data_IF_808139393300
#
_entry.id   IF_808139393300
#
_cell.length_a   1.000
_cell.length_b   1.000
_cell.length_c   1.000
_cell.angle_alpha   90.00
_cell.angle_beta   90.00
_cell.angle_gamma   90.00
#
_symmetry.space_group_name_H-M   'P 1'
#
loop_
_entity.id
_entity.type
_entity.pdbx_description
1 polymer ?
#
# COMPACT_ATOMS: atom_id res chain seq x y z
N UNK A 1 22.33 -14.18 18.81
CA UNK A 1 22.44 -13.87 17.44
C UNK A 1 21.99 -14.69 16.05
N UNK A 2 21.37 -15.84 15.88
CA UNK A 2 20.53 -16.62 15.54
C UNK A 2 19.02 -15.72 15.07
N UNK A 3 18.70 -15.12 15.91
CA UNK A 3 17.34 -14.06 16.46
C UNK A 3 17.31 -13.06 15.41
N UNK A 4 16.97 -12.60 14.64
CA UNK A 4 16.93 -11.24 13.88
C UNK A 4 17.08 -10.35 15.02
N UNK A 5 15.71 -10.36 15.99
CA UNK A 5 15.41 -9.42 17.11
C UNK A 5 16.25 -9.40 18.25
N UNK A 6 17.72 -10.70 18.05
CA UNK A 6 18.86 -10.34 19.09
C UNK A 6 19.33 -8.96 18.88
N UNK A 7 19.48 -7.96 20.63
CA UNK A 7 20.36 -7.14 20.45
C UNK A 7 21.95 -6.71 20.42
N UNK A 8 22.14 -8.09 20.12
CA UNK A 8 23.68 -7.84 19.54
C UNK A 8 23.66 -8.05 18.08
N UNK A 9 24.35 -6.89 17.61
CA UNK A 9 24.89 -6.44 16.25
C UNK A 9 25.96 -6.25 15.45
N UNK A 10 26.99 -6.26 16.53
CA UNK A 10 28.29 -6.36 16.21
C UNK A 10 29.00 -7.18 17.20
N UNK A 11 30.32 -7.87 16.62
CA UNK A 11 31.56 -9.10 16.82
C UNK A 11 32.29 -8.56 16.70
N UNK A 12 33.62 -8.01 17.46
CA UNK A 12 34.56 -7.83 16.93
C UNK A 12 35.78 -9.59 17.43
N UNK A 13 36.09 -10.36 16.36
CA UNK A 13 36.77 -11.61 16.24
C UNK A 13 38.36 -11.55 15.94
N UNK A 14 39.09 -12.03 16.33
CA UNK A 14 40.49 -12.46 15.64
C UNK A 14 41.08 -13.75 15.25
N UNK A 15 40.41 -14.37 15.50
CA UNK A 15 40.26 -16.43 14.76
C UNK A 15 39.06 -16.95 14.97
N UNK A 16 38.56 -16.48 16.43
CA UNK A 16 37.40 -17.58 16.61
C UNK A 16 36.11 -16.80 15.98
N UNK A 17 35.32 -17.66 15.62
CA UNK A 17 34.54 -17.91 14.72
C UNK A 17 34.23 -17.37 13.22
N UNK A 18 35.52 -17.45 12.73
CA UNK A 18 36.14 -17.83 11.44
C UNK A 18 35.75 -19.17 10.73
N UNK A 19 35.58 -20.23 11.82
CA UNK A 19 35.62 -21.53 11.19
C UNK A 19 33.89 -22.17 12.39
N UNK A 20 33.44 -23.14 12.25
CA UNK A 20 32.40 -23.39 12.70
C UNK A 20 31.25 -22.86 13.71
N UNK A 21 31.10 -21.75 13.26
CA UNK A 21 30.08 -20.40 13.22
C UNK A 21 29.44 -20.58 12.92
N UNK A 22 27.80 -20.23 12.86
CA UNK A 22 26.91 -20.05 11.64
C UNK A 22 25.52 -19.48 12.42
N UNK A 23 25.80 -18.36 11.90
CA UNK A 23 24.67 -17.00 11.62
C UNK A 23 23.80 -17.02 10.73
N UNK A 24 22.95 -17.45 10.38
CA UNK A 24 22.50 -17.09 8.79
C UNK A 24 21.84 -15.89 8.86
N UNK A 25 21.59 -14.70 9.56
CA UNK A 25 21.20 -13.34 9.49
C UNK A 25 22.38 -12.67 9.35
N UNK A 26 23.79 -13.17 9.66
CA UNK A 26 24.97 -12.03 9.29
C UNK A 26 25.13 -12.16 7.86
N UNK A 27 24.83 -10.48 7.42
CA UNK A 27 25.00 -10.16 6.20
C UNK A 27 26.39 -9.64 5.82
N UNK A 28 27.05 -8.80 7.06
CA UNK A 28 27.87 -8.22 6.86
C UNK A 28 29.15 -8.13 7.40
N UNK A 29 30.63 -8.36 7.02
CA UNK A 29 31.97 -8.96 7.34
C UNK A 29 32.57 -7.77 6.79
N UNK A 30 33.74 -7.31 8.05
CA UNK A 30 34.63 -6.17 7.92
C UNK A 30 35.68 -6.95 8.45
N UNK A 31 36.67 -7.01 7.45
CA UNK A 31 38.08 -7.34 7.33
C UNK A 31 39.12 -6.28 7.35
N UNK A 32 39.84 -6.96 8.24
CA UNK A 32 41.26 -5.31 8.91
C UNK A 32 42.05 -6.76 9.20
N UNK A 33 42.30 -7.76 8.81
CA UNK A 33 42.95 -9.28 8.80
C UNK A 33 43.58 -9.81 7.90
N UNK A 34 44.62 -10.11 7.43
CA UNK A 34 45.52 -10.56 6.44
C UNK A 34 45.22 -12.36 6.17
N UNK A 35 44.16 -12.78 5.17
CA UNK A 35 43.77 -14.52 5.08
C UNK A 35 43.95 -14.68 3.68
N UNK A 36 44.40 -15.65 3.37
CA UNK A 36 44.68 -15.86 1.81
C UNK A 36 44.12 -17.53 2.21
N UNK A 37 43.56 -18.16 0.58
CA UNK A 37 43.19 -19.35 0.21
C UNK A 37 41.88 -19.74 0.98
N UNK A 38 42.29 -20.89 1.56
CA UNK A 38 40.78 -21.83 2.22
C UNK A 38 40.03 -21.32 3.36
N UNK A 39 41.19 -20.08 4.40
CA UNK A 39 40.55 -19.32 5.45
C UNK A 39 39.71 -18.73 5.29
N UNK A 40 39.99 -17.66 3.84
CA UNK A 40 39.20 -16.65 3.51
C UNK A 40 38.00 -16.96 2.89
N UNK A 41 37.61 -18.19 2.25
CA UNK A 41 36.59 -18.95 1.56
C UNK A 41 36.13 -19.08 2.73
N UNK A 42 36.35 -19.71 3.75
CA UNK A 42 35.48 -19.90 4.84
C UNK A 42 34.63 -18.95 5.44
N UNK A 43 35.59 -17.66 5.77
CA UNK A 43 35.30 -16.56 6.56
C UNK A 43 33.69 -16.09 5.76
N UNK A 44 34.37 -16.02 4.07
CA UNK A 44 33.35 -14.93 3.20
C UNK A 44 31.97 -16.54 3.04
N UNK A 45 32.51 -17.57 3.12
CA UNK A 45 30.86 -18.76 2.71
C UNK A 45 30.00 -18.24 4.53
N UNK A 46 30.59 -17.58 5.51
CA UNK A 46 29.64 -16.88 7.02
C UNK A 46 28.65 -16.38 6.31
N UNK A 47 28.78 -15.53 5.73
CA UNK A 47 27.74 -13.92 5.20
C UNK A 47 27.54 -14.22 3.70
N UNK A 48 27.78 -15.20 3.26
CA UNK A 48 26.68 -15.37 2.04
C UNK A 48 26.00 -16.77 2.39
N UNK A 49 25.48 -16.80 3.74
CA UNK A 49 24.31 -17.94 4.18
C UNK A 49 23.05 -17.50 3.93
N UNK A 50 21.72 -18.08 2.95
CA UNK A 50 20.67 -18.05 2.92
C UNK A 50 19.32 -17.59 3.72
N UNK A 51 19.55 -16.14 3.78
CA UNK A 51 18.43 -16.35 5.46
C UNK A 51 16.97 -15.06 4.46
N UNK A 52 15.92 -15.58 4.14
CA UNK A 52 14.66 -14.44 4.06
C UNK A 52 14.71 -13.92 3.10
N UNK A 53 15.02 -12.58 2.98
CA UNK A 53 15.30 -11.69 1.26
C UNK A 53 16.28 -11.49 1.34
N UNK A 54 17.34 -11.81 2.18
CA UNK A 54 18.82 -11.29 1.66
C UNK A 54 19.63 -12.11 0.68
N UNK A 55 19.99 -10.88 0.15
CA UNK A 55 20.04 -10.52 -1.50
C UNK A 55 21.96 -11.07 -1.68
N UNK A 56 22.54 -11.22 -0.47
CA UNK A 56 23.66 -11.27 -0.63
C UNK A 56 24.98 -12.05 0.79
N UNK A 57 25.48 -11.87 0.93
CA UNK A 57 26.87 -11.39 1.71
C UNK A 57 27.67 -10.07 1.43
N UNK A 58 27.72 -9.30 2.28
CA UNK A 58 28.54 -7.96 1.83
C UNK A 58 30.15 -8.67 2.71
N UNK A 59 31.06 -8.22 2.41
CA UNK A 59 32.29 -8.08 2.30
C UNK A 59 33.02 -6.78 2.47
N UNK A 60 33.38 -6.15 3.38
CA UNK A 60 33.84 -4.82 3.73
C UNK A 60 35.36 -4.95 3.74
N UNK A 61 36.37 -4.63 2.67
CA UNK A 61 37.77 -4.79 3.03
C UNK A 61 38.70 -3.76 2.83
N UNK A 62 39.34 -3.52 4.33
CA UNK A 62 39.96 -2.99 4.33
C UNK A 62 41.80 -2.95 4.24
N UNK A 63 41.94 -3.89 3.62
CA UNK A 63 43.20 -4.18 3.38
C UNK A 63 43.96 -5.20 1.91
N UNK A 64 42.86 -4.85 1.38
CA UNK A 64 43.26 -5.34 -0.32
C UNK A 64 42.79 -6.98 -0.28
N UNK A 65 42.29 -7.60 0.53
CA UNK A 65 42.00 -9.05 0.04
C UNK A 65 41.55 -9.30 -1.29
N UNK A 66 40.73 -8.43 -2.21
CA UNK A 66 40.08 -8.56 -2.98
C UNK A 66 41.08 -9.53 -4.17
N UNK A 67 42.16 -9.93 -4.03
CA UNK A 67 43.23 -10.28 -4.89
C UNK A 67 42.98 -11.86 -4.41
N UNK A 68 43.51 -12.06 -3.52
CA UNK A 68 43.62 -13.15 -2.73
C UNK A 68 42.32 -13.94 -2.75
N UNK A 69 41.12 -12.84 -3.09
CA UNK A 69 39.92 -13.75 -3.13
C UNK A 69 39.62 -14.45 -4.36
N UNK A 70 40.31 -13.65 -5.58
CA UNK A 70 39.98 -13.89 -6.94
C UNK A 70 40.99 -15.08 -6.81
N UNK A 71 42.48 -15.47 -6.37
CA UNK A 71 42.71 -16.53 -6.68
C UNK A 71 42.22 -17.94 -5.70
N UNK A 72 41.68 -17.57 -4.41
CA UNK A 72 41.06 -18.65 -3.76
C UNK A 72 39.31 -19.08 -4.44
N UNK A 73 38.61 -18.13 -5.33
CA UNK A 73 37.39 -18.37 -5.68
C UNK A 73 37.55 -19.04 -7.14
N UNK A 74 39.26 -18.76 -7.61
CA UNK A 74 39.70 -19.77 -9.09
C UNK A 74 39.80 -21.03 -8.50
N UNK A 75 40.64 -21.19 -7.86
CA UNK A 75 41.18 -22.83 -6.68
C UNK A 75 39.63 -23.46 -6.48
N UNK A 76 39.15 -22.89 -5.71
CA UNK A 76 37.72 -23.58 -5.57
C UNK A 76 36.23 -24.33 -7.09
N UNK A 77 36.32 -22.78 -8.08
CA UNK A 77 36.07 -23.22 -8.88
C UNK A 77 36.59 -24.50 -9.75
N UNK A 78 37.97 -24.44 -10.49
CA UNK A 78 38.74 -25.37 -10.95
C UNK A 78 38.69 -27.30 -9.88
N UNK A 79 38.31 -27.29 -8.67
CA UNK A 79 37.87 -27.86 -8.09
C UNK A 79 36.64 -28.34 -8.18
N UNK A 80 35.71 -28.20 -9.32
CA UNK A 80 34.39 -28.85 -9.08
C UNK A 80 33.04 -28.05 -8.00
N UNK A 81 33.35 -27.39 -7.53
CA UNK A 81 32.30 -26.58 -7.12
C UNK A 81 31.12 -26.38 -7.98
N UNK A 82 30.08 -26.67 -8.08
CA UNK A 82 28.52 -26.46 -8.58
C UNK A 82 28.06 -25.30 -8.22
N UNK A 83 28.57 -24.13 -9.04
CA UNK A 83 27.93 -23.00 -9.37
C UNK A 83 28.33 -21.82 -10.29
N UNK A 84 27.51 -20.81 -11.13
CA UNK A 84 28.39 -19.78 -11.26
C UNK A 84 28.94 -19.13 -10.19
N UNK A 85 30.31 -18.55 -9.68
CA UNK A 85 30.35 -17.40 -8.41
C UNK A 85 30.29 -16.30 -8.67
N UNK A 86 30.05 -15.47 -9.69
CA UNK A 86 30.14 -13.94 -9.98
C UNK A 86 29.47 -14.11 -11.04
N UNK A 87 27.94 -13.00 -10.24
CA UNK A 87 27.53 -12.15 -11.08
C UNK A 87 28.31 -11.32 -11.83
N UNK A 88 28.12 -11.58 -13.22
CA UNK A 88 28.73 -10.63 -14.06
C UNK A 88 28.76 -9.03 -13.68
N UNK A 89 29.44 -8.38 -13.01
CA UNK A 89 29.03 -7.01 -12.71
C UNK A 89 28.99 -5.97 -13.95
N UNK A 90 29.40 -6.49 -15.08
CA UNK A 90 29.71 -5.43 -16.32
C UNK A 90 28.22 -6.01 -16.89
N UNK A 91 27.48 -7.23 -16.71
CA UNK A 91 26.54 -7.99 -17.77
C UNK A 91 25.21 -7.30 -16.47
N UNK A 92 25.15 -6.78 -15.15
CA UNK A 92 24.46 -6.32 -14.63
C UNK A 92 24.27 -4.64 -14.68
N UNK A 93 25.64 -4.16 -14.72
CA UNK A 93 25.74 -2.63 -14.82
C UNK A 93 24.96 -2.64 -16.46
N UNK A 94 25.05 -3.30 -17.45
CA UNK A 94 24.47 -3.38 -18.82
C UNK A 94 22.69 -3.40 -18.79
N UNK A 95 22.53 -4.79 -17.63
CA UNK A 95 20.85 -4.55 -17.30
C UNK A 95 20.47 -3.04 -16.61
N UNK A 96 21.11 -2.75 -15.61
CA UNK A 96 21.19 -1.81 -15.09
C UNK A 96 20.95 -0.22 -15.99
N UNK A 97 21.50 -0.28 -16.83
CA UNK A 97 21.82 1.11 -18.27
C UNK A 97 20.19 0.67 -18.84
N UNK A 98 19.68 -0.42 -19.47
CA UNK A 98 18.82 -0.34 -20.15
C UNK A 98 17.93 -0.44 -19.39
N UNK A 99 17.88 -0.70 -17.82
CA UNK A 99 16.51 -0.56 -16.86
C UNK A 99 15.93 0.62 -16.42
N UNK A 100 17.32 1.39 -16.60
CA UNK A 100 17.58 3.01 -16.31
C UNK A 100 16.69 3.74 -18.01
N UNK A 101 17.22 3.22 -19.45
CA UNK A 101 16.89 3.98 -19.81
C UNK A 101 15.44 3.68 -20.06
N UNK A 102 14.67 2.31 -20.04
CA UNK A 102 13.39 2.00 -19.95
C UNK A 102 12.54 3.36 -19.12
N UNK A 103 12.96 3.40 -17.89
CA UNK A 103 12.54 4.44 -16.37
C UNK A 103 12.63 5.90 -17.17
N UNK A 104 13.98 6.22 -17.75
CA UNK A 104 14.19 7.58 -18.60
C UNK A 104 12.81 7.47 -19.55
N UNK A 105 12.55 7.03 -20.57
CA UNK A 105 11.90 6.53 -21.35
C UNK A 105 10.05 7.09 -20.89
N UNK A 106 10.16 6.51 -19.97
CA UNK A 106 8.66 6.89 -19.09
C UNK A 106 8.19 8.48 -19.12
N UNK A 107 9.46 8.85 -18.54
CA UNK A 107 9.58 10.17 -18.61
C UNK A 107 9.58 11.18 -19.51
N UNK A 108 9.36 10.73 -20.99
CA UNK A 108 9.64 11.35 -21.82
C UNK A 108 8.22 12.46 -22.21
N UNK A 109 8.61 13.54 -21.88
CA UNK A 109 7.81 15.02 -22.10
C UNK A 109 7.81 15.62 -20.57
N UNK A 110 8.74 15.50 -19.58
CA UNK A 110 9.10 15.59 -18.52
C UNK A 110 10.30 15.91 -18.11
N UNK A 111 10.63 17.10 -17.97
CA UNK A 111 12.34 17.17 -17.66
C UNK A 111 12.56 17.34 -16.51
N UNK A 112 13.29 16.28 -15.49
CA UNK A 112 13.69 16.31 -14.23
C UNK A 112 15.11 16.19 -14.03
N UNK A 113 15.83 16.93 -14.70
CA UNK A 113 17.20 17.24 -14.64
C UNK A 113 18.12 18.01 -13.76
N UNK A 114 17.15 18.42 -13.39
CA UNK A 114 17.57 19.54 -11.61
C UNK A 114 17.34 18.28 -10.89
N UNK A 115 17.13 17.31 -10.73
CA UNK A 115 17.24 16.36 -9.12
C UNK A 115 18.10 16.27 -8.43
N UNK A 116 19.04 16.90 -8.61
CA UNK A 116 20.35 17.10 -7.74
C UNK A 116 20.24 18.25 -7.14
N UNK A 117 19.48 19.44 -7.46
CA UNK A 117 19.18 20.65 -6.94
C UNK A 117 17.50 20.88 -5.78
N UNK A 118 16.84 20.24 -7.24
CA UNK A 118 15.28 20.74 -6.87
C UNK A 118 14.69 19.17 -6.68
N UNK A 119 15.19 17.98 -6.24
CA UNK A 119 14.67 17.18 -6.18
C UNK A 119 13.37 16.88 -5.32
N UNK A 120 13.08 17.67 -4.33
CA UNK A 120 11.66 17.81 -3.63
C UNK A 120 10.69 18.69 -4.82
N UNK A 121 10.98 19.66 -5.12
CA UNK A 121 10.17 20.33 -6.33
C UNK A 121 9.38 19.48 -7.37
N UNK A 122 10.50 18.38 -7.73
CA UNK A 122 10.10 17.90 -9.02
C UNK A 122 9.38 16.88 -8.81
N UNK A 123 9.47 16.26 -7.48
CA UNK A 123 8.69 14.84 -6.93
C UNK A 123 7.34 14.64 -7.61
N UNK A 124 6.59 15.66 -7.14
CA UNK A 124 5.14 16.21 -7.30
C UNK A 124 4.31 15.71 -8.97
N UNK A 125 5.66 17.01 -9.47
CA UNK A 125 5.75 16.95 -11.06
C UNK A 125 5.47 15.47 -11.53
N UNK A 126 6.89 14.91 -11.24
CA UNK A 126 7.08 13.72 -12.09
C UNK A 126 6.22 12.89 -11.50
N UNK A 127 5.56 12.85 -10.35
CA UNK A 127 4.54 12.08 -10.23
C UNK A 127 3.28 11.87 -10.78
N UNK A 128 2.59 13.01 -11.30
CA UNK A 128 1.94 13.56 -11.81
C UNK A 128 1.87 13.31 -13.43
N UNK A 129 3.16 13.15 -13.78
CA UNK A 129 3.54 12.81 -15.28
C UNK A 129 3.36 11.54 -15.50
N UNK A 130 3.79 10.65 -14.47
CA UNK A 130 3.63 9.34 -14.47
C UNK A 130 2.04 8.76 -14.31
N UNK A 131 1.46 9.56 -13.52
CA UNK A 131 -0.13 9.20 -13.39
C UNK A 131 -1.26 9.52 -14.34
N UNK A 132 -0.63 10.85 -15.01
CA UNK A 132 -1.22 11.05 -16.25
C UNK A 132 -1.52 9.71 -17.24
N UNK A 133 -3.22 9.85 -17.90
CA UNK A 133 -3.56 8.65 -18.61
C UNK A 133 -3.31 8.68 -19.57
N UNK A 134 -2.89 7.40 -20.39
CA UNK A 134 -2.73 7.39 -22.03
C UNK A 134 -3.95 7.84 -22.86
N UNK A 135 -4.38 7.73 -24.06
CA UNK A 135 -5.31 7.32 -24.88
C UNK A 135 -5.89 6.05 -24.34
N UNK A 136 -5.33 4.80 -24.30
CA UNK A 136 -6.61 3.69 -23.34
C UNK A 136 -6.73 3.70 -22.29
N UNK A 137 -6.58 5.08 -21.22
CA UNK A 137 -7.05 5.36 -19.84
C UNK A 137 -6.15 4.40 -18.93
N UNK A 138 -4.88 3.92 -19.26
CA UNK A 138 -3.84 3.81 -18.52
C UNK A 138 -3.06 4.56 -18.10
N UNK A 139 -2.22 4.34 -16.99
CA UNK A 139 -1.42 5.08 -16.36
C UNK A 139 -0.02 4.35 -16.74
N UNK A 140 1.05 5.46 -16.68
CA UNK A 140 2.36 5.03 -16.76
C UNK A 140 3.14 4.08 -15.57
N UNK A 141 2.30 4.53 -14.36
CA UNK A 141 2.28 3.96 -13.07
C UNK A 141 3.08 2.17 -13.18
N UNK A 142 2.57 1.32 -13.45
CA UNK A 142 2.22 -0.07 -12.96
C UNK A 142 4.27 -0.45 -14.05
N UNK A 143 4.01 0.22 -15.23
CA UNK A 143 5.03 0.48 -15.97
C UNK A 143 6.30 0.91 -15.52
N UNK A 144 6.55 1.61 -14.55
CA UNK A 144 7.18 2.35 -13.75
C UNK A 144 7.74 1.52 -12.42
N UNK A 145 6.84 1.13 -12.08
CA UNK A 145 6.89 0.25 -10.79
C UNK A 145 7.46 -1.45 -11.07
N UNK A 146 7.23 -1.73 -12.12
CA UNK A 146 7.87 -3.04 -12.78
C UNK A 146 9.53 -2.62 -13.82
N UNK A 147 9.38 -1.47 -14.42
CA UNK A 147 10.80 -1.15 -14.67
C UNK A 147 11.91 -0.97 -13.14
N UNK A 148 11.19 0.01 -12.15
CA UNK A 148 11.85 0.60 -11.43
C UNK A 148 12.37 -0.85 -10.31
N UNK A 149 11.43 -1.90 -10.27
CA UNK A 149 11.91 -3.00 -10.05
C UNK A 149 12.87 -4.18 -10.22
N UNK A 150 13.24 -3.87 -11.41
CA UNK A 150 14.63 -4.30 -12.54
C UNK A 150 15.98 -3.25 -12.28
N UNK A 151 15.76 -1.94 -12.13
CA UNK A 151 16.50 -1.38 -12.03
C UNK A 151 17.27 -1.80 -10.39
N UNK A 152 16.53 -1.66 -9.54
CA UNK A 152 17.15 -1.57 -8.01
C UNK A 152 17.68 -3.15 -7.99
N UNK A 153 17.28 -4.09 -8.65
CA UNK A 153 17.79 -5.21 -8.34
C UNK A 153 19.20 -5.37 -9.31
N UNK A 154 19.40 -4.42 -10.22
CA UNK A 154 20.80 -4.35 -11.18
C UNK A 154 21.30 -3.69 -10.52
N UNK A 155 21.02 -2.49 -10.01
CA UNK A 155 21.90 -1.36 -9.38
C UNK A 155 22.18 -2.04 -8.24
N UNK A 156 21.80 -2.77 -7.33
CA UNK A 156 22.39 -3.56 -6.43
C UNK A 156 23.67 -4.35 -6.24
N UNK A 157 23.50 -4.77 -7.83
CA UNK A 157 24.73 -6.37 -7.92
C UNK A 157 25.59 -5.60 -8.70
N UNK A 158 25.81 -4.33 -9.48
CA UNK A 158 26.93 -3.53 -10.12
C UNK A 158 27.20 -2.12 -8.99
N UNK A 159 26.59 -1.54 -7.97
CA UNK A 159 26.82 -0.23 -7.31
C UNK A 159 28.36 -0.16 -6.76
N UNK A 160 29.05 -1.88 -7.03
CA UNK A 160 30.56 -1.15 -6.53
C UNK A 160 31.22 -0.52 -7.66
N UNK A 161 31.05 -0.99 -8.66
CA UNK A 161 31.58 -0.03 -9.82
C UNK A 161 31.67 1.31 -10.09
N UNK A 162 33.32 2.01 -9.98
CA UNK A 162 33.08 3.54 -10.56
C UNK A 162 32.20 3.99 -11.24
N UNK A 163 31.95 3.44 -12.27
CA UNK A 163 30.81 3.51 -13.55
C UNK A 163 29.59 4.01 -13.51
N UNK A 164 29.11 2.70 -11.77
CA UNK A 164 27.75 3.12 -11.31
C UNK A 164 27.24 4.01 -10.50
N UNK A 165 28.65 4.73 -10.35
CA UNK A 165 28.17 6.17 -9.25
C UNK A 165 27.90 7.24 -9.90
N UNK A 166 28.05 7.66 -11.32
CA UNK A 166 27.59 8.72 -11.92
C UNK A 166 26.04 8.51 -12.15
N UNK A 167 25.19 7.26 -11.44
CA UNK A 167 23.74 7.05 -11.95
C UNK A 167 23.15 7.18 -10.44
N UNK A 168 24.02 7.49 -9.50
CA UNK A 168 23.31 7.08 -8.22
C UNK A 168 22.84 7.96 -7.72
N UNK A 169 22.79 9.40 -7.95
CA UNK A 169 21.89 10.41 -7.54
C UNK A 169 20.51 10.46 -7.91
N UNK A 170 20.46 9.90 -9.77
CA UNK A 170 19.09 9.87 -10.77
C UNK A 170 17.87 8.42 -10.12
N UNK A 171 19.44 7.68 -9.86
CA UNK A 171 18.56 6.44 -9.31
C UNK A 171 18.00 6.59 -8.04
N UNK A 172 18.50 7.21 -6.89
CA UNK A 172 17.93 7.54 -5.78
C UNK A 172 16.78 8.33 -6.22
N UNK A 173 16.45 9.66 -6.67
CA UNK A 173 15.72 10.26 -7.11
C UNK A 173 14.51 9.39 -7.53
N UNK A 174 14.80 8.39 -8.56
CA UNK A 174 13.36 7.92 -9.09
C UNK A 174 12.93 6.77 -7.84
N UNK A 175 14.00 6.22 -7.10
CA UNK A 175 13.80 5.65 -6.27
C UNK A 175 12.65 6.50 -4.84
N UNK A 176 12.61 7.71 -4.60
CA UNK A 176 12.12 8.54 -4.09
C UNK A 176 10.34 8.35 -5.16
N UNK A 177 10.59 8.90 -5.71
CA UNK A 177 9.39 8.79 -6.74
C UNK A 177 8.34 7.49 -6.76
N UNK A 178 9.22 6.29 -6.83
CA UNK A 178 8.35 5.59 -6.78
C UNK A 178 7.95 5.09 -5.54
N UNK A 179 9.03 5.09 -4.08
CA UNK A 179 8.37 5.58 -2.56
C UNK A 179 7.30 6.14 -2.56
N UNK A 180 7.04 7.33 -3.04
CA UNK A 180 5.65 8.35 -3.14
C UNK A 180 4.51 7.87 -3.85
N UNK A 181 4.91 6.88 -5.05
CA UNK A 181 3.86 6.44 -5.98
C UNK A 181 2.88 5.34 -4.94
N UNK A 182 4.04 4.47 -4.56
CA UNK A 182 3.61 3.51 -3.67
C UNK A 182 3.07 3.61 -2.32
N UNK A 183 3.45 4.92 -1.77
CA UNK A 183 2.98 5.12 -0.58
C UNK A 183 1.31 5.80 -0.47
N UNK A 184 1.16 6.80 -1.71
CA UNK A 184 -0.33 7.28 -2.40
C UNK A 184 -1.33 6.86 -3.20
N UNK A 185 -0.73 5.76 -3.75
CA UNK A 185 -1.56 4.75 -5.07
C UNK A 185 -1.93 3.74 -4.50
N UNK A 186 -1.40 2.61 -3.91
CA UNK A 186 -1.23 1.57 -3.65
C UNK A 186 -2.63 1.09 -2.38
N UNK A 187 -3.05 0.50 -2.56
CA UNK A 187 -4.33 -0.25 -1.35
C UNK A 187 -3.05 -0.58 -0.74
N UNK A 188 -3.32 -0.52 0.74
CA UNK A 188 -2.20 -1.55 1.44
C UNK A 188 -2.46 -3.00 1.58
N UNK A 189 -1.85 -4.21 0.38
CA UNK A 189 -1.66 -5.42 0.86
C UNK A 189 -0.93 -5.32 2.18
N UNK A 190 -1.54 -6.06 2.81
CA UNK A 190 -0.80 -6.20 4.34
C UNK A 190 0.73 -6.82 4.14
N UNK A 191 1.62 -6.46 3.59
CA UNK A 191 2.75 -6.65 3.92
C UNK A 191 2.82 -6.37 5.44
N UNK A 192 3.73 -7.18 6.40
CA UNK A 192 4.02 -7.28 8.19
C UNK A 192 4.95 -5.75 7.65
N UNK A 193 5.09 -5.52 8.96
CA UNK A 193 6.01 -4.13 9.44
C UNK A 193 7.39 -4.73 9.44
N UNK A 194 7.25 -5.75 9.18
CA UNK A 194 9.03 -6.75 9.54
C UNK A 194 9.23 -6.73 7.64
N UNK A 195 8.10 -6.56 6.75
CA UNK A 195 8.83 -6.68 5.44
C UNK A 195 8.87 -5.72 5.26
N UNK A 196 7.63 -4.05 5.41
CA UNK A 196 8.17 -2.85 5.40
C UNK A 196 9.37 -1.95 5.42
N UNK A 197 9.73 -2.74 6.96
CA UNK A 197 11.01 -2.33 7.57
C UNK A 197 12.50 -3.10 6.98
N UNK A 198 12.44 -4.43 6.63
CA UNK A 198 13.25 -4.55 5.70
C UNK A 198 14.04 -4.21 4.00
N UNK A 199 12.59 -3.87 3.69
CA UNK A 199 12.77 -3.25 2.70
C UNK A 199 13.32 -1.54 2.69
N UNK A 200 12.84 -1.25 3.68
CA UNK A 200 13.28 0.38 4.05
C UNK A 200 14.60 0.26 4.75
N UNK A 201 15.25 -0.85 5.14
CA UNK A 201 16.39 -0.85 5.35
C UNK A 201 17.84 -1.06 4.91
N UNK A 202 17.51 -2.24 3.63
CA UNK A 202 17.71 -2.46 2.11
C UNK A 202 18.10 -0.86 1.19
N UNK A 203 17.20 -0.03 1.39
CA UNK A 203 16.96 0.91 0.22
C UNK A 203 18.37 2.69 1.52
N UNK A 204 17.56 2.39 2.92
CA UNK A 204 18.45 3.45 3.41
C UNK A 204 20.27 2.70 3.14
N UNK A 205 20.72 1.45 3.56
CA UNK A 205 22.06 1.32 3.73
C UNK A 205 22.67 1.01 2.07
N UNK A 206 21.80 1.64 1.41
CA UNK A 206 22.47 1.69 0.11
C UNK A 206 22.08 3.46 -0.39
N UNK A 207 21.56 3.98 -0.02
CA UNK A 207 21.18 5.30 0.21
C UNK A 207 21.75 6.09 1.11
N UNK A 208 22.68 6.56 1.32
CA UNK A 208 23.74 7.73 1.94
C UNK A 208 22.50 8.85 1.55
N UNK A 209 22.40 9.25 2.66
CA UNK A 209 21.39 10.55 3.05
C UNK A 209 20.37 11.09 2.21
N UNK A 210 18.78 10.89 2.49
CA UNK A 210 18.09 12.02 3.00
C UNK A 210 17.21 11.60 4.31
N UNK A 211 18.00 12.26 5.49
CA UNK A 211 16.92 12.15 6.58
C UNK A 211 15.89 12.87 6.08
N UNK A 212 14.70 12.18 6.34
CA UNK A 212 13.24 12.68 6.28
C UNK A 212 12.52 12.82 5.19
N UNK A 213 11.76 11.37 4.57
CA UNK A 213 10.91 11.05 4.23
C UNK A 213 9.51 10.73 4.85
N UNK A 214 9.49 11.90 5.89
CA UNK A 214 8.50 12.14 6.84
C UNK A 214 7.64 13.48 6.39
N UNK A 215 6.77 13.08 5.68
CA UNK A 215 5.46 13.88 4.92
C UNK A 215 5.45 14.62 3.36
N UNK A 216 5.13 13.94 2.77
CA UNK A 216 4.43 14.76 1.54
C UNK A 216 3.40 15.77 1.70
N UNK A 217 2.72 15.23 2.22
CA UNK A 217 1.70 16.15 3.21
C UNK A 217 1.91 17.55 3.33
N UNK A 218 3.17 17.75 4.62
CA UNK A 218 3.90 18.57 4.55
C UNK A 218 4.80 19.28 3.31
N UNK A 219 5.49 18.98 2.46
CA UNK A 219 5.46 19.24 1.41
C UNK A 219 4.80 20.35 0.34
N UNK A 220 3.49 19.78 0.49
CA UNK A 220 2.42 20.05 0.01
C UNK A 220 1.13 21.23 0.94
N UNK A 221 2.28 21.54 2.13
CA UNK A 221 1.65 22.41 2.95
C UNK A 221 0.29 21.71 4.03
N UNK A 222 0.46 20.28 4.24
CA UNK A 222 -1.18 19.65 4.84
C UNK A 222 -0.36 19.21 5.72
N UNK A 223 -1.33 19.29 6.95
CA UNK A 223 -0.94 18.13 8.30
C UNK A 223 -1.17 16.69 8.09
N UNK A 224 -0.50 16.06 9.07
CA UNK A 224 -0.81 14.27 9.30
C UNK A 224 -2.25 14.14 9.73
N UNK A 225 -2.44 12.69 9.50
CA UNK A 225 -3.80 11.95 9.41
C UNK A 225 -4.39 12.02 10.83
N UNK A 226 -5.59 12.94 11.10
CA UNK A 226 -6.60 12.12 11.43
C UNK A 226 -8.25 12.54 10.44
N UNK A 227 -9.30 12.09 10.72
CA UNK A 227 -10.73 12.60 10.06
C UNK A 227 -10.95 13.72 9.63
N UNK A 228 -10.04 14.80 9.40
CA UNK A 228 -9.68 15.90 9.01
C UNK A 228 -9.27 15.83 8.04
N UNK A 229 -8.60 14.95 7.52
CA UNK A 229 -8.70 14.94 5.69
C UNK A 229 -9.68 15.40 4.78
N UNK A 230 -10.68 15.40 5.29
CA UNK A 230 -11.66 15.42 4.07
C UNK A 230 -12.57 16.68 4.95
N UNK A 231 -11.65 17.59 5.37
CA UNK A 231 -12.39 18.89 5.87
C UNK A 231 -12.51 19.80 5.05
N UNK A 232 -13.27 20.84 4.64
CA UNK A 232 -13.91 21.66 3.74
C UNK A 232 -12.48 22.80 3.47
N UNK A 233 -11.40 22.70 4.47
CA UNK A 233 -10.18 23.43 4.15
C UNK A 233 -9.16 22.64 3.45
N UNK A 234 -9.02 21.06 3.60
CA UNK A 234 -8.66 20.51 2.78
C UNK A 234 -8.92 20.21 1.42
N UNK A 235 -10.13 19.92 1.01
CA UNK A 235 -11.36 20.16 0.23
C UNK A 235 -10.84 21.52 -0.69
N UNK A 236 -10.52 22.44 -0.62
CA UNK A 236 -10.54 24.21 -1.06
C UNK A 236 -9.07 24.15 -1.34
N UNK A 237 -8.03 23.52 -0.25
CA UNK A 237 -6.53 23.06 -0.94
C UNK A 237 -6.34 22.22 -1.86
N UNK A 238 -7.13 21.28 -1.89
CA UNK A 238 -6.97 20.03 -3.30
C UNK A 238 -7.19 20.57 -4.68
N UNK A 239 -8.52 21.78 -4.44
CA UNK A 239 -8.55 22.27 -5.59
C UNK A 239 -7.58 23.63 -6.30
N UNK A 240 -6.92 23.51 -5.15
CA UNK A 240 -5.59 24.58 -5.88
C UNK A 240 -4.59 23.89 -6.51
N UNK A 241 -4.13 22.77 -6.09
CA UNK A 241 -2.97 22.18 -6.63
C UNK A 241 -3.11 21.83 -7.66
N UNK A 242 -2.06 22.47 -8.49
CA UNK A 242 -1.51 22.58 -10.17
C UNK A 242 -1.53 21.22 -10.73
N UNK A 243 -0.63 20.07 -9.63
CA UNK A 243 -0.68 18.72 -10.31
C UNK A 243 -2.17 18.18 -10.11
N UNK A 244 -3.11 17.87 -11.02
CA UNK A 244 -4.39 17.52 -10.89
C UNK A 244 -4.32 15.90 -11.30
N UNK A 245 -3.61 15.56 -11.92
CA UNK A 245 -3.71 14.01 -11.75
C UNK A 245 -3.56 13.28 -10.63
N UNK A 246 -2.15 14.09 -10.06
CA UNK A 246 -1.86 13.58 -8.67
C UNK A 246 -2.97 13.70 -7.56
N UNK A 247 -4.07 15.16 -7.79
CA UNK A 247 -4.79 15.63 -6.92
C UNK A 247 -6.24 14.09 -6.81
N UNK A 248 -6.23 13.83 -8.16
CA UNK A 248 -7.52 12.92 -8.57
C UNK A 248 -6.77 11.45 -7.67
N UNK A 249 -5.50 11.48 -8.23
CA UNK A 249 -5.59 9.84 -7.28
C UNK A 249 -5.45 10.15 -5.57
N UNK A 250 -4.86 11.00 -5.17
CA UNK A 250 -4.85 11.42 -3.79
C UNK A 250 -6.62 11.09 -3.35
N UNK A 251 -7.62 11.98 -3.88
CA UNK A 251 -8.59 11.96 -3.56
C UNK A 251 -9.36 10.53 -3.45
N UNK A 252 -9.43 9.98 -4.62
CA UNK A 252 -9.96 8.31 -4.97
C UNK A 252 -8.98 7.85 -3.63
N UNK A 253 -7.74 7.73 -2.77
CA UNK A 253 -7.19 7.36 -1.89
C UNK A 253 -8.07 7.03 -1.12
N UNK A 254 -8.36 8.41 -0.44
CA UNK A 254 -8.75 8.83 0.36
C UNK A 254 -10.32 8.51 0.55
N UNK A 255 -10.66 8.85 -0.30
CA UNK A 255 -12.26 8.43 -0.56
C UNK A 255 -12.54 6.96 -0.69
N UNK A 256 -11.43 5.78 -1.22
CA UNK A 256 -11.82 4.94 -0.77
C UNK A 256 -11.50 3.75 0.65
N UNK A 257 -10.27 4.53 0.88
CA UNK A 257 -10.06 4.48 2.73
C UNK A 257 -10.83 4.63 3.91
N UNK A 258 -11.34 5.94 3.50
CA UNK A 258 -12.69 6.24 4.02
C UNK A 258 -13.96 5.34 4.08
N UNK A 259 -14.31 5.31 2.60
CA UNK A 259 -15.34 4.31 2.58
C UNK A 259 -15.04 3.21 3.26
N UNK A 260 -14.10 1.93 3.10
CA UNK A 260 -14.23 1.43 3.80
C UNK A 260 -14.06 1.27 5.24
N UNK A 261 -12.93 2.14 5.82
CA UNK A 261 -13.14 2.32 7.45
C UNK A 261 -14.40 2.84 7.96
N UNK A 262 -15.23 3.47 7.30
CA UNK A 262 -16.70 4.04 7.30
C UNK A 262 -17.40 2.77 7.61
N UNK A 263 -17.78 2.20 6.30
CA UNK A 263 -19.26 1.91 6.14
C UNK A 263 -18.70 0.66 5.80
N UNK A 264 -17.63 -0.29 6.57
CA UNK A 264 -17.55 -1.60 6.74
C UNK A 264 -18.49 -2.57 7.09
N UNK A 265 -19.31 -1.98 8.38
CA UNK A 265 -20.98 -2.88 8.52
C UNK A 265 -22.25 -2.22 7.74
N UNK A 266 -21.80 -1.60 6.93
CA UNK A 266 -23.02 -0.62 6.28
C UNK A 266 -23.19 -0.96 4.90
N UNK A 267 -23.96 -1.86 4.24
CA UNK A 267 -23.43 -2.61 2.84
C UNK A 267 -24.11 -1.17 1.95
N UNK A 268 -25.17 -1.04 2.20
CA UNK A 268 -25.95 0.33 1.47
C UNK A 268 -25.28 1.55 1.24
N UNK A 269 -24.88 2.16 2.22
CA UNK A 269 -23.37 3.29 2.14
C UNK A 269 -22.36 2.46 1.34
N UNK A 270 -21.69 1.52 1.55
CA UNK A 270 -21.00 1.14 0.90
C UNK A 270 -21.31 1.08 -0.58
N UNK A 271 -21.87 0.52 -0.72
CA UNK A 271 -22.20 -0.22 -1.92
C UNK A 271 -22.74 1.70 -2.67
N UNK A 272 -23.51 2.32 -2.51
CA UNK A 272 -23.72 3.74 -2.96
C UNK A 272 -22.41 4.52 -3.04
N UNK A 273 -21.14 5.13 -2.28
CA UNK A 273 -20.35 5.49 -2.58
C UNK A 273 -19.32 4.98 -3.24
N UNK A 274 -19.04 3.75 -3.10
CA UNK A 274 -18.35 2.47 -4.05
C UNK A 274 -18.57 2.77 -5.31
N UNK A 275 -20.06 2.85 -5.24
CA UNK A 275 -20.38 2.38 -7.57
C UNK A 275 -19.72 4.15 -7.80
N UNK A 276 -20.43 4.99 -6.74
CA UNK A 276 -20.28 6.65 -7.51
C UNK A 276 -18.37 6.73 -7.41
N UNK A 277 -17.73 6.43 -6.77
CA UNK A 277 -16.75 6.82 -6.87
C UNK A 277 -16.36 5.88 -8.12
N UNK A 278 -16.56 4.64 -8.08
CA UNK A 278 -15.61 3.87 -9.74
C UNK A 278 -16.47 4.72 -10.81
N UNK A 279 -17.52 5.21 -11.02
CA UNK A 279 -18.72 5.82 -12.28
C UNK A 279 -17.11 7.12 -11.86
N UNK A 280 -17.05 8.28 -11.06
CA UNK A 280 -15.81 9.36 -11.91
C UNK A 280 -14.97 9.12 -12.24
N UNK A 281 -14.18 7.64 -11.48
CA UNK A 281 -13.14 7.15 -11.69
C UNK A 281 -13.29 6.63 -13.39
N UNK A 282 -14.17 5.87 -13.78
CA UNK A 282 -14.17 5.69 -15.35
C UNK A 282 -14.44 6.65 -16.29
N UNK A 283 -15.17 8.13 -15.89
CA UNK A 283 -15.02 9.10 -16.60
C UNK A 283 -13.94 9.67 -17.09
N UNK A 284 -13.28 9.50 -15.54
CA UNK A 284 -11.90 10.21 -15.42
C UNK A 284 -11.00 9.27 -16.76
N UNK A 285 -10.70 8.06 -16.72
CA UNK A 285 -9.76 6.67 -17.08
C UNK A 285 -10.30 7.14 -18.67
N UNK A 286 -11.46 7.31 -18.84
CA UNK A 286 -12.11 7.27 -20.66
C UNK A 286 -11.74 8.51 -20.75
N UNK A 287 -10.96 9.96 -20.12
CA UNK A 287 -11.11 11.64 -20.77
C UNK A 287 -12.63 11.87 -21.21
N UNK A 288 -13.65 10.91 -20.72
CA UNK A 288 -15.09 11.74 -21.42
C UNK A 288 -15.63 13.45 -20.54
N UNK A 289 -14.65 13.31 -19.38
CA UNK A 289 -14.47 15.13 -18.52
C UNK A 289 -13.04 15.25 -18.47
N UNK A 290 -13.09 16.41 -18.05
CA UNK A 290 -11.83 16.88 -18.04
C UNK A 290 -11.33 16.89 -16.38
N UNK A 291 -10.24 16.86 -16.22
CA UNK A 291 -9.64 16.18 -14.92
C UNK A 291 -10.43 16.94 -13.90
N UNK A 292 -10.09 18.52 -14.15
CA UNK A 292 -10.82 19.51 -13.11
C UNK A 292 -12.45 19.26 -12.54
N UNK A 293 -13.18 18.54 -13.66
CA UNK A 293 -14.43 18.57 -13.58
C UNK A 293 -14.71 16.68 -12.61
N UNK A 294 -13.62 16.34 -12.97
CA UNK A 294 -13.44 14.88 -11.99
C UNK A 294 -13.15 15.59 -10.54
N UNK A 295 -12.28 15.93 -10.54
CA UNK A 295 -11.91 16.68 -8.92
C UNK A 295 -13.21 17.22 -8.30
N UNK A 296 -13.79 18.00 -9.11
CA UNK A 296 -14.85 18.65 -8.42
C UNK A 296 -16.05 17.57 -8.11
N UNK A 297 -16.00 16.53 -8.61
CA UNK A 297 -16.86 15.20 -8.64
C UNK A 297 -16.72 15.00 -7.18
N UNK A 298 -15.57 14.41 -7.12
CA UNK A 298 -14.75 13.81 -5.92
C UNK A 298 -14.56 14.47 -4.64
N UNK A 299 -14.25 15.84 -4.97
CA UNK A 299 -14.86 16.80 -3.60
C UNK A 299 -15.94 16.91 -3.53
N UNK A 300 -16.94 17.25 -3.93
CA UNK A 300 -18.82 16.93 -3.97
C UNK A 300 -18.95 15.28 -3.85
N UNK A 301 -18.75 14.74 -3.60
CA UNK A 301 -18.62 12.95 -2.63
C UNK A 301 -18.13 12.98 -1.13
N UNK A 302 -16.92 13.43 -1.52
CA UNK A 302 -16.26 14.02 0.02
C UNK A 302 -17.19 14.80 1.06
N UNK A 303 -17.84 16.39 0.51
CA UNK A 303 -19.04 16.66 1.30
C UNK A 303 -20.15 15.69 1.30
N UNK A 304 -20.67 14.70 0.60
CA UNK A 304 -21.65 14.37 0.83
C UNK A 304 -21.51 13.21 1.79
N UNK A 305 -20.42 12.40 1.95
CA UNK A 305 -19.69 11.42 2.50
C UNK A 305 -19.65 12.13 4.10
N UNK A 306 -19.09 13.30 4.07
CA UNK A 306 -18.89 14.29 5.24
C UNK A 306 -20.54 14.26 6.38
N UNK A 307 -21.42 14.50 5.17
CA UNK A 307 -22.68 14.96 5.73
C UNK A 307 -23.80 13.72 5.91
N UNK A 308 -23.26 12.96 5.91
CA UNK A 308 -24.15 11.57 5.89
C UNK A 308 -23.34 11.24 7.51
N UNK A 309 -21.82 11.35 7.61
CA UNK A 309 -21.50 10.91 9.16
C UNK A 309 -22.31 12.22 9.97
N UNK A 310 -22.14 13.36 9.51
CA UNK A 310 -22.95 13.68 10.23
C UNK A 310 -24.15 13.30 10.67
N UNK A 311 -25.14 13.11 9.66
CA UNK A 311 -26.62 12.24 9.91
C UNK A 311 -26.36 11.32 10.72
N UNK A 312 -25.57 10.56 10.89
CA UNK A 312 -25.48 9.15 11.93
C UNK A 312 -25.02 9.65 13.07
N UNK A 313 -24.56 10.40 13.06
CA UNK A 313 -24.40 10.99 14.71
C UNK A 313 -25.41 11.92 15.38
N UNK A 314 -26.14 12.41 14.34
CA UNK A 314 -27.26 13.55 14.73
C UNK A 314 -28.83 12.20 14.70
N UNK A 315 -28.51 10.90 14.55
CA UNK A 315 -29.94 9.60 14.48
C UNK A 315 -29.42 9.29 15.73
N UNK A 316 -28.27 9.33 16.49
CA UNK A 316 -27.90 8.64 18.18
C UNK A 316 -28.48 7.34 17.90
N UNK A 317 -27.92 6.25 16.87
CA UNK A 317 -28.35 4.96 16.85
C UNK A 317 -26.35 4.64 17.09
N UNK A 318 -26.37 3.50 17.53
CA UNK A 318 -25.49 2.45 17.18
C UNK A 318 -24.94 1.89 15.68
N UNK A 319 -23.79 2.03 15.47
CA UNK A 319 -23.39 1.62 13.88
C UNK A 319 -24.32 0.70 13.11
N UNK A 320 -24.33 -0.93 14.27
CA UNK A 320 -25.47 -1.84 13.56
C UNK A 320 -26.83 -0.94 13.40
N UNK A 321 -27.68 -0.50 14.46
CA UNK A 321 -28.71 -0.42 14.19
C UNK A 321 -28.91 1.27 12.99
N UNK A 322 -27.79 2.00 12.96
CA UNK A 322 -27.82 2.60 11.45
C UNK A 322 -27.42 2.11 9.96
N UNK A 323 -26.96 0.58 10.33
CA UNK A 323 -26.67 -0.20 9.23
C UNK A 323 -28.30 -0.88 8.99
N UNK A 324 -28.92 -1.00 9.89
CA UNK A 324 -30.40 -1.32 9.66
C UNK A 324 -31.07 -0.41 9.43
N UNK A 325 -31.23 0.54 9.38
CA UNK A 325 -32.31 1.62 9.49
C UNK A 325 -31.58 2.33 7.70
N UNK A 326 -30.66 2.21 7.49
CA UNK A 326 -30.27 2.81 6.22
C UNK A 326 -30.73 1.25 4.79
N UNK A 327 -30.66 0.01 5.65
CA UNK A 327 -31.33 -0.79 4.78
C UNK A 327 -32.81 -0.58 5.03
N UNK A 328 -33.26 0.12 5.67
CA UNK A 328 -35.28 0.11 5.60
C UNK A 328 -35.23 0.99 4.90
N UNK A 329 -34.87 2.19 4.84
CA UNK A 329 -34.94 3.64 4.46
C UNK A 329 -34.37 3.64 2.81
N UNK A 330 -33.76 2.48 2.36
CA UNK A 330 -33.57 2.58 0.70
C UNK A 330 -35.02 2.11 -0.19
N UNK A 331 -36.06 1.95 0.80
CA UNK A 331 -37.25 2.15 0.22
C UNK A 331 -37.97 3.50 0.30
N UNK A 332 -37.66 4.53 -0.67
CA UNK A 332 -38.46 5.61 -0.66
C UNK A 332 -39.78 5.82 -0.50
N UNK A 333 -40.65 4.52 -0.57
CA UNK A 333 -41.99 4.54 -0.52
C UNK A 333 -42.09 4.49 1.39
N UNK A 334 -41.07 3.78 2.09
CA UNK A 334 -41.49 3.58 3.43
C UNK A 334 -40.31 4.79 4.47
N UNK A 335 -39.37 5.98 3.88
CA UNK A 335 -39.57 6.87 3.94
C UNK A 335 -40.50 7.85 4.23
N UNK A 336 -40.98 8.19 2.68
CA UNK A 336 -42.11 8.84 2.87
C UNK A 336 -43.50 8.54 3.67
N UNK A 337 -44.25 7.21 4.04
CA UNK A 337 -45.24 7.15 4.59
C UNK A 337 -44.84 6.41 6.21
N UNK A 338 -44.08 6.74 6.77
CA UNK A 338 -43.00 6.06 7.92
C UNK A 338 -42.76 6.96 8.86
N UNK A 339 -41.51 7.76 7.55
CA UNK A 339 -41.03 9.30 8.31
C UNK A 339 -39.72 8.44 9.03
N UNK A 340 -38.86 9.19 9.76
CA UNK A 340 -37.09 9.06 10.02
C UNK A 340 -37.73 8.20 11.34
N UNK A 341 -38.12 8.77 12.10
CA UNK A 341 -38.95 8.21 13.90
C UNK A 341 -39.25 7.00 14.12
N UNK A 342 -40.06 6.69 12.93
CA UNK A 342 -40.42 5.29 12.85
C UNK A 342 -39.49 4.17 12.33
N UNK A 343 -38.70 4.51 11.23
CA UNK A 343 -37.61 4.08 10.68
C UNK A 343 -36.90 3.52 12.04
N UNK A 344 -36.65 4.31 12.58
CA UNK A 344 -35.13 4.38 13.92
C UNK A 344 -35.36 3.72 14.92
N UNK A 345 -36.82 2.98 14.78
CA UNK A 345 -37.44 2.47 16.20
C UNK A 345 -37.28 1.00 15.55
N UNK A 346 -37.83 0.79 14.47
CA UNK A 346 -37.85 -0.58 13.66
C UNK A 346 -36.95 -0.99 12.78
N UNK A 347 -34.99 -0.02 13.09
CA UNK A 347 -33.93 -0.58 12.95
C UNK A 347 -33.60 -0.79 14.53
N UNK A 348 -33.71 -0.19 15.70
CA UNK A 348 -33.69 -1.16 16.76
C UNK A 348 -34.27 -2.14 17.41
N UNK A 349 -35.63 -2.27 17.17
CA UNK A 349 -36.20 -3.34 17.15
C UNK A 349 -35.75 -4.83 16.27
N UNK A 350 -35.44 -4.82 15.37
CA UNK A 350 -34.57 -5.53 14.51
C UNK A 350 -33.32 -5.70 14.66
N UNK A 351 -32.05 -5.25 15.51
CA UNK A 351 -31.07 -5.09 15.70
C UNK A 351 -30.85 -5.83 17.07
N UNK A 352 -31.57 -5.40 18.06
CA UNK A 352 -32.34 -6.33 19.56
C UNK A 352 -32.63 -7.63 18.97
N UNK A 353 -33.77 -7.74 18.29
CA UNK A 353 -34.54 -9.35 17.26
C UNK A 353 -33.38 -10.16 16.96
N UNK A 354 -32.97 -9.70 16.21
CA UNK A 354 -31.56 -10.24 15.33
C UNK A 354 -30.52 -10.74 16.27
N UNK A 355 -29.98 -9.97 17.15
CA UNK A 355 -28.84 -10.07 18.29
C UNK A 355 -29.30 -11.22 18.38
N UNK A 356 -30.39 -11.29 19.58
CA UNK A 356 -30.64 -12.18 20.57
C UNK A 356 -31.17 -13.67 19.87
N UNK A 357 -31.34 -13.50 18.47
CA UNK A 357 -31.65 -15.00 17.55
C UNK A 357 -30.62 -15.51 17.02
N UNK A 358 -29.23 -14.63 16.66
CA UNK A 358 -28.28 -15.33 16.31
C UNK A 358 -27.15 -16.76 16.80
N UNK A 359 -27.66 -18.00 16.55
CA UNK A 359 -26.28 -18.75 16.98
C UNK A 359 -25.10 -18.47 16.12
N UNK A 360 -24.19 -18.83 16.62
CA UNK A 360 -22.53 -19.46 15.88
C UNK A 360 -22.60 -20.11 14.53
N UNK A 361 -22.55 -19.58 13.52
CA UNK A 361 -22.26 -20.03 12.33
C UNK A 361 -24.04 -19.97 12.17
N UNK A 362 -24.81 -19.57 11.70
CA UNK A 362 -26.00 -19.71 11.19
C UNK A 362 -25.87 -19.01 9.97
N UNK A 363 -25.17 -18.32 9.15
CA UNK A 363 -25.03 -17.92 8.08
C UNK A 363 -24.79 -19.21 6.80
N UNK A 364 -24.27 -20.28 7.47
CA UNK A 364 -24.20 -21.50 6.38
C UNK A 364 -25.79 -22.23 6.88
N UNK A 365 -26.59 -22.15 7.75
CA UNK A 365 -27.60 -22.63 7.96
C UNK A 365 -29.07 -22.32 7.56
N UNK A 366 -29.53 -22.56 6.07
CA UNK A 366 -30.67 -22.42 5.26
C UNK A 366 -31.84 -21.71 6.18
N UNK A 367 -31.91 -23.50 7.66
CA UNK A 367 -33.12 -23.34 8.13
C UNK A 367 -32.98 -21.95 9.09
N UNK A 368 -32.00 -21.62 9.77
CA UNK A 368 -31.95 -20.34 10.70
C UNK A 368 -31.71 -19.34 9.51
N UNK A 369 -31.75 -19.01 8.84
CA UNK A 369 -32.24 -17.67 7.85
C UNK A 369 -33.28 -17.93 7.57
N UNK A 370 -34.00 -18.52 7.00
CA UNK A 370 -35.57 -19.07 6.78
C UNK A 370 -36.03 -18.12 7.94
N UNK A 371 -35.71 -18.88 9.10
CA UNK A 371 -36.23 -17.89 10.66
C UNK A 371 -36.24 -16.42 10.69
N UNK A 372 -35.12 -15.99 10.87
CA UNK A 372 -34.57 -14.77 10.28
C UNK A 372 -35.29 -13.92 9.73
N UNK A 373 -35.45 -14.26 8.47
CA UNK A 373 -36.53 -13.59 7.38
C UNK A 373 -37.98 -13.21 7.74
N UNK A 374 -38.97 -14.75 8.16
CA UNK A 374 -40.33 -14.49 9.40
C UNK A 374 -39.76 -13.78 9.86
N UNK A 375 -38.63 -13.47 11.19
CA UNK A 375 -38.90 -12.44 12.00
C UNK A 375 -38.40 -11.12 11.65
N UNK A 376 -38.19 -10.91 10.59
CA UNK A 376 -37.99 -9.81 10.11
C UNK A 376 -38.94 -8.68 9.44
N UNK A 377 -39.74 -10.30 8.51
CA UNK A 377 -41.02 -9.56 7.84
C UNK A 377 -42.23 -9.23 9.44
N UNK A 378 -42.30 -10.25 9.84
CA UNK A 378 -43.18 -10.00 11.17
C UNK A 378 -43.05 -8.62 11.82
N UNK A 379 -41.47 -8.30 11.76
CA UNK A 379 -41.68 -7.21 12.51
C UNK A 379 -41.81 -5.92 12.19
N UNK A 380 -41.44 -5.64 9.95
CA UNK A 380 -42.10 -5.16 9.38
C UNK A 380 -43.70 -4.81 9.18
N UNK A 381 -44.24 -5.93 9.55
CA UNK A 381 -45.70 -5.72 9.49
C UNK A 381 -46.16 -5.12 10.41
N UNK A 382 -45.52 -5.57 11.95
CA UNK A 382 -46.23 -4.84 12.80
C UNK A 382 -45.89 -3.11 13.23
N UNK A 383 -45.06 -3.29 12.34
CA UNK A 383 -45.09 -1.13 12.02
C UNK A 383 -45.62 -0.76 11.01
N UNK A 384 -46.21 -1.38 9.89
CA UNK A 384 -47.14 -0.69 8.97
C UNK A 384 -45.89 -1.00 7.67
N UNK A 385 -44.69 -1.20 7.74
CA UNK A 385 -43.98 -1.21 6.56
C UNK A 385 -44.44 -1.35 5.40
N UNK A 386 -44.58 -0.43 3.99
CA UNK A 386 -45.10 -0.75 2.70
C UNK A 386 -45.16 -1.85 1.90
N UNK A 387 -45.59 -2.38 1.43
CA UNK A 387 -45.39 -3.85 1.23
C UNK A 387 -44.90 -3.40 -0.13
N UNK A 388 -44.49 -2.49 -0.73
CA UNK A 388 -44.48 -2.53 -2.36
C UNK A 388 -43.11 -3.24 -2.23
N UNK A 389 -41.95 -2.73 -1.69
CA UNK A 389 -40.70 -3.59 -1.28
C UNK A 389 -40.37 -4.26 -0.05
N UNK A 390 -41.73 -4.32 0.39
CA UNK A 390 -40.78 -4.92 1.80
C UNK A 390 -40.08 -6.22 1.83
N UNK A 391 -40.30 -7.16 0.71
CA UNK A 391 -39.42 -8.04 0.43
C UNK A 391 -37.92 -7.95 0.08
N UNK A 392 -37.42 -6.79 -0.54
CA UNK A 392 -36.22 -6.73 -0.94
C UNK A 392 -35.34 -5.81 -0.05
N UNK A 393 -36.48 -5.36 1.44
CA UNK A 393 -35.97 -4.45 2.41
C UNK A 393 -35.35 -5.72 3.63
N UNK A 394 -36.57 -6.59 3.33
CA UNK A 394 -36.22 -8.19 3.91
C UNK A 394 -34.91 -8.53 3.58
N UNK A 395 -34.99 -8.65 2.45
CA UNK A 395 -33.52 -9.21 1.66
C UNK A 395 -31.98 -8.82 2.51
N UNK A 396 -32.09 -6.65 2.00
CA UNK A 396 -30.85 -6.69 2.57
C UNK A 396 -30.50 -6.44 3.73
N UNK A 397 -31.81 -6.06 4.85
CA UNK A 397 -31.71 -6.10 6.17
C UNK A 397 -30.94 -7.80 6.56
N UNK A 398 -31.23 -8.52 5.96
CA UNK A 398 -30.78 -10.16 6.18
C UNK A 398 -28.67 -10.23 5.48
N UNK A 399 -28.88 -9.53 4.43
CA UNK A 399 -27.29 -9.04 3.82
C UNK A 399 -26.18 -8.44 5.02
N UNK A 400 -27.29 -7.41 5.77
CA UNK A 400 -27.04 -6.67 6.60
C UNK A 400 -26.93 -7.35 7.90
N UNK A 401 -27.26 -8.34 8.40
CA UNK A 401 -26.84 -9.45 9.64
C UNK A 401 -26.12 -10.32 9.08
N UNK A 402 -25.79 -10.68 7.73
CA UNK A 402 -25.02 -11.53 7.58
C UNK A 402 -23.42 -10.75 8.29
N UNK A 403 -23.28 -9.30 7.31
CA UNK A 403 -21.75 -8.80 7.68
C UNK A 403 -21.98 -8.70 8.90
N UNK A 404 -22.37 -8.08 9.90
CA UNK A 404 -22.55 -7.80 11.06
C UNK A 404 -22.25 -9.59 11.95
N UNK A 405 -22.86 -10.44 11.45
CA UNK A 405 -22.20 -12.08 12.37
C UNK A 405 -21.15 -12.00 12.64
N UNK A 406 -20.15 -11.82 12.03
CA UNK A 406 -18.75 -11.93 12.30
C UNK A 406 -18.44 -10.78 13.26
N UNK A 407 -19.51 -9.68 13.83
CA UNK A 407 -18.81 -8.82 14.89
C UNK A 407 -19.57 -9.14 15.88
N UNK A 408 -20.71 -10.11 16.09
CA UNK A 408 -21.52 -9.86 16.98
C UNK A 408 -21.42 -11.65 17.97
N UNK A 409 -19.79 -12.28 16.95
CA UNK A 409 -19.19 -13.52 17.78
C UNK A 409 -17.71 -13.13 18.90
#
# INVERSE_FOLDING_TARGET
FKNPEDPLRLVIVRDMWLTGFDAPPCHTMYIDKPMHGHNLMQAIARVNRVFKNKPGGLVVDYIGIAADLKVALKAYVDSQGKGEPTVDTEAAFAAMLAKLDAVRGLFFGFDYSDYETEAIHLLIPAMDHLLTPDASGKTKKDRFLDAMAGLTRAYALCSTLDEAEEYRYEIAFLSAVRAAIIKHTTVEQKKTEAEKHSLLKAIIDNAVVAEGVDDIFKLAGLEKPNIGLLSEAFLDEERAIPQQNFAVALLERLLQDSIKARFRTNVIQESKFSERLAEALRKYHNRAIETAQVIEELIGMAKDFQSELHREERLGLGLDEIAFYDALADNESAVRELGDDILKKIAVEVTQKLRSSTSVDWQKRESVRARLRILVRRTLQKWKYPPDRQEAAVDLVIRQAELLADAWT
#
